data_IF_673739443326
#
_entry.id   IF_673739443326
#
_cell.length_a   1.000
_cell.length_b   1.000
_cell.length_c   1.000
_cell.angle_alpha   90.00
_cell.angle_beta   90.00
_cell.angle_gamma   90.00
#
_symmetry.space_group_name_H-M   'P 1'
#
loop_
_entity.id
_entity.type
_entity.pdbx_description
1 polymer ?
#
# COMPACT_ATOMS: atom_id res chain seq x y z
N UNK A 1 25.36 -2.46 8.96
CA UNK A 1 26.30 -1.65 8.89
C UNK A 1 26.34 -0.35 8.34
N UNK A 2 25.59 -0.84 6.84
CA UNK A 2 25.69 -0.32 5.65
C UNK A 2 24.62 1.09 5.55
N UNK A 3 23.27 0.81 6.37
CA UNK A 3 21.89 1.66 6.78
C UNK A 3 22.46 2.78 7.73
N UNK A 4 23.31 2.51 8.92
CA UNK A 4 24.01 3.75 9.38
C UNK A 4 24.85 4.64 8.90
N UNK A 5 25.43 3.88 7.98
CA UNK A 5 26.37 5.32 6.87
C UNK A 5 26.02 6.11 6.22
N UNK A 6 25.08 5.06 5.84
CA UNK A 6 23.77 6.02 4.71
C UNK A 6 22.84 7.23 5.76
N UNK A 7 22.78 6.57 6.77
CA UNK A 7 21.49 7.44 7.77
C UNK A 7 22.44 8.72 8.15
N UNK A 8 23.89 8.93 8.54
CA UNK A 8 24.68 9.47 8.88
C UNK A 8 25.33 10.87 7.60
N UNK A 9 24.89 10.10 6.48
CA UNK A 9 25.06 11.35 4.96
C UNK A 9 23.69 11.78 5.10
N UNK A 10 22.79 11.70 5.22
CA UNK A 10 21.33 12.23 5.19
C UNK A 10 21.82 13.36 5.78
N UNK A 11 20.63 14.82 5.68
CA UNK A 11 20.43 15.89 6.56
C UNK A 11 19.77 16.28 7.55
N UNK A 12 19.16 16.31 8.26
CA UNK A 12 17.85 16.37 9.05
C UNK A 12 16.60 16.61 8.53
N UNK A 13 16.52 17.06 7.76
CA UNK A 13 15.39 17.08 6.59
C UNK A 13 15.12 16.15 6.04
N UNK A 14 16.06 15.28 5.12
CA UNK A 14 15.93 14.50 5.15
C UNK A 14 15.67 13.18 5.85
N UNK A 15 16.03 12.74 6.93
CA UNK A 15 15.62 11.86 8.17
C UNK A 15 14.18 12.41 8.60
N UNK A 16 13.76 13.56 9.19
CA UNK A 16 12.79 13.65 9.24
C UNK A 16 11.59 13.46 7.94
N UNK A 17 12.19 13.67 6.88
CA UNK A 17 11.39 13.15 5.79
C UNK A 17 10.86 11.94 5.96
N UNK A 18 12.05 10.82 6.02
CA UNK A 18 11.74 9.62 6.25
C UNK A 18 10.81 9.34 7.06
N UNK A 19 9.99 9.64 8.39
CA UNK A 19 9.00 9.55 8.91
C UNK A 19 7.54 9.47 8.56
N UNK A 20 7.71 10.33 7.00
CA UNK A 20 6.33 10.59 6.88
C UNK A 20 6.32 9.53 5.41
N UNK A 21 5.09 9.10 5.30
CA UNK A 21 4.60 8.35 4.40
C UNK A 21 3.02 8.90 3.98
N UNK A 22 2.79 9.80 2.46
CA UNK A 22 2.42 10.82 2.07
C UNK A 22 1.22 10.42 1.12
N UNK A 23 -0.12 10.66 1.29
CA UNK A 23 -0.85 10.21 -0.57
C UNK A 23 -0.40 11.43 -0.99
N UNK A 24 -0.51 11.15 -2.57
CA UNK A 24 -0.58 12.18 -3.83
C UNK A 24 -0.92 13.31 -3.71
N UNK A 25 -1.95 13.62 -3.38
CA UNK A 25 -2.75 14.94 -3.00
C UNK A 25 -1.91 15.90 -1.98
N UNK A 26 -1.22 15.57 -1.11
CA UNK A 26 -0.55 16.31 -0.65
C UNK A 26 0.81 16.67 -0.96
N UNK A 27 1.36 16.04 -1.78
CA UNK A 27 2.51 16.28 -3.04
C UNK A 27 1.98 17.01 -4.29
N UNK A 28 1.03 17.34 -4.67
CA UNK A 28 0.70 18.37 -5.73
C UNK A 28 -1.17 18.73 -4.98
N UNK A 29 -0.86 19.77 -4.10
CA UNK A 29 -2.00 20.73 -3.94
C UNK A 29 -2.74 21.49 -4.61
N UNK A 30 -2.13 21.90 -5.95
CA UNK A 30 -2.69 22.40 -6.66
C UNK A 30 -3.83 21.96 -7.28
N UNK A 31 -4.58 20.89 -7.08
CA UNK A 31 -5.60 19.93 -6.96
C UNK A 31 -6.41 20.02 -5.87
N UNK A 32 -7.66 19.94 -6.17
CA UNK A 32 -8.91 19.55 -4.67
C UNK A 32 -8.52 18.08 -4.63
N UNK A 33 -8.83 18.35 -2.88
CA UNK A 33 -8.68 16.66 -2.26
C UNK A 33 -9.49 15.45 -2.92
N UNK A 34 -8.69 14.90 -2.90
CA UNK A 34 -9.15 13.30 -3.67
C UNK A 34 -8.84 13.39 -4.97
N UNK A 35 -8.10 14.26 -5.53
CA UNK A 35 -8.43 14.60 -7.30
C UNK A 35 -7.29 13.20 -7.70
N UNK A 36 -7.80 12.49 -8.56
CA UNK A 36 -7.20 11.42 -9.11
C UNK A 36 -5.77 11.53 -9.90
N UNK A 37 -4.94 11.58 -9.14
CA UNK A 37 -3.62 12.03 -9.68
C UNK A 37 -3.18 10.28 -10.45
N UNK A 38 -3.35 10.42 -11.66
CA UNK A 38 -2.73 9.32 -12.25
C UNK A 38 -1.14 8.99 -12.76
N UNK A 39 -0.60 10.62 -12.87
CA UNK A 39 0.91 10.70 -13.85
C UNK A 39 1.40 11.18 -12.92
N UNK A 40 2.83 11.56 -12.52
CA UNK A 40 3.72 12.33 -11.43
C UNK A 40 3.34 13.49 -12.16
N UNK A 41 3.30 15.08 -11.77
CA UNK A 41 2.89 16.49 -12.20
C UNK A 41 4.19 17.06 -11.67
N UNK A 42 4.48 18.31 -12.42
CA UNK A 42 5.49 19.52 -12.13
C UNK A 42 5.76 19.51 -10.60
N UNK A 43 4.08 19.43 -9.82
CA UNK A 43 4.45 20.28 -8.53
C UNK A 43 4.98 19.11 -7.44
N UNK A 44 4.40 18.16 -7.99
CA UNK A 44 5.13 16.66 -7.19
C UNK A 44 6.31 16.43 -7.04
N UNK A 45 7.08 16.92 -8.14
CA UNK A 45 8.57 16.69 -8.17
C UNK A 45 9.32 17.77 -7.43
N UNK A 46 8.39 19.06 -7.92
CA UNK A 46 9.04 20.11 -6.77
C UNK A 46 9.01 20.00 -4.91
N UNK A 47 7.68 19.32 -4.89
CA UNK A 47 7.77 19.22 -3.61
C UNK A 47 8.03 17.61 -2.82
N UNK A 48 8.47 16.91 -3.72
CA UNK A 48 9.71 15.90 -3.62
C UNK A 48 11.04 16.29 -2.87
N UNK A 49 11.51 17.00 -4.40
CA UNK A 49 12.90 17.37 -3.89
C UNK A 49 13.00 18.47 -2.91
N UNK A 50 11.80 19.34 -2.27
CA UNK A 50 11.66 20.16 -1.08
C UNK A 50 11.83 19.29 -0.01
N UNK A 51 10.56 18.59 -0.14
CA UNK A 51 10.16 17.59 1.24
C UNK A 51 10.65 16.03 0.85
N UNK A 52 12.27 15.44 1.38
CA UNK A 52 12.00 14.25 0.59
C UNK A 52 11.71 13.35 1.86
N UNK A 53 10.39 13.15 1.43
CA UNK A 53 9.09 11.71 2.04
C UNK A 53 9.90 10.54 2.12
N UNK A 54 10.00 9.60 3.27
CA UNK A 54 10.36 8.26 3.07
C UNK A 54 8.82 7.22 2.04
N UNK A 55 7.64 7.84 2.26
CA UNK A 55 6.74 7.29 1.22
C UNK A 55 5.93 7.73 1.04
N UNK A 56 5.24 7.01 0.13
CA UNK A 56 3.79 7.05 -1.24
C UNK A 56 2.93 6.26 -0.62
N UNK A 57 1.48 6.21 -0.42
CA UNK A 57 0.88 5.55 -0.78
C UNK A 57 -0.32 5.46 -1.89
N UNK A 58 -0.24 4.83 -2.51
CA UNK A 58 -1.34 5.60 -4.08
C UNK A 58 -2.70 4.37 -3.41
N UNK A 59 -3.91 5.08 -3.79
CA UNK A 59 -5.22 4.59 -3.85
C UNK A 59 -5.79 3.89 -4.81
N UNK A 60 -6.98 3.61 -5.08
CA UNK A 60 -7.75 3.03 -5.91
C UNK A 60 -8.24 4.24 -7.17
N UNK A 61 -8.00 5.49 -6.79
CA UNK A 61 -8.18 7.10 -7.51
C UNK A 61 -6.88 7.17 -8.39
N UNK A 62 -5.54 6.76 -7.89
CA UNK A 62 -4.64 6.93 -8.47
C UNK A 62 -4.12 5.58 -9.48
N UNK A 63 -4.59 4.26 -9.45
CA UNK A 63 -4.55 2.96 -9.81
C UNK A 63 -5.84 3.13 -10.97
N UNK A 64 -5.29 2.59 -12.18
CA UNK A 64 -6.20 2.62 -13.51
C UNK A 64 -5.91 0.82 -14.35
N UNK A 65 -4.66 0.80 -14.42
CA UNK A 65 -3.96 -0.24 -15.23
C UNK A 65 -2.83 -0.29 -15.15
N UNK A 66 -2.44 -1.75 -15.47
CA UNK A 66 -0.78 -2.19 -15.09
C UNK A 66 0.14 -0.83 -15.48
N UNK A 67 -0.12 -0.43 -16.43
CA UNK A 67 0.95 0.33 -17.46
C UNK A 67 0.97 1.49 -17.56
N UNK A 68 0.22 1.91 -16.97
CA UNK A 68 -0.18 3.19 -15.83
C UNK A 68 0.64 3.31 -14.43
N UNK A 69 0.14 2.23 -13.67
CA UNK A 69 0.74 2.67 -12.52
C UNK A 69 2.01 2.35 -12.36
N UNK A 70 2.43 1.25 -13.03
CA UNK A 70 3.80 0.98 -13.13
C UNK A 70 4.76 2.31 -13.83
N UNK A 71 4.38 2.96 -14.79
CA UNK A 71 4.64 4.18 -15.18
C UNK A 71 4.66 5.27 -13.79
N UNK A 72 4.12 5.20 -12.92
CA UNK A 72 3.76 6.28 -11.74
C UNK A 72 4.39 5.93 -10.95
N UNK A 73 4.58 4.83 -10.48
CA UNK A 73 5.60 4.48 -9.52
C UNK A 73 6.88 4.49 -9.84
N UNK A 74 7.45 3.83 -10.99
CA UNK A 74 8.84 4.31 -11.58
C UNK A 74 8.95 5.77 -11.70
N UNK A 75 8.12 6.62 -11.79
CA UNK A 75 8.61 8.00 -12.12
C UNK A 75 8.42 8.60 -10.53
N UNK A 76 7.53 8.22 -9.87
CA UNK A 76 7.90 8.52 -8.09
C UNK A 76 9.42 8.12 -7.99
N UNK A 77 9.57 6.70 -7.85
CA UNK A 77 11.14 6.73 -7.68
C UNK A 77 12.49 7.50 -8.32
N UNK A 78 11.77 7.65 -9.17
CA UNK A 78 13.22 8.05 -10.12
C UNK A 78 13.27 9.66 -9.74
N UNK A 79 12.10 10.73 -9.11
CA UNK A 79 12.58 12.02 -8.86
C UNK A 79 12.63 11.90 -7.48
N UNK A 80 12.66 10.92 -6.59
CA UNK A 80 12.86 11.10 -5.31
C UNK A 80 14.44 10.91 -4.59
N UNK A 81 14.84 11.26 -4.00
CA UNK A 81 16.39 11.44 -3.38
C UNK A 81 16.65 10.61 -2.97
N UNK A 82 15.59 9.67 -2.21
CA UNK A 82 15.74 8.27 -1.11
C UNK A 82 14.70 7.50 -1.98
N UNK A 83 15.13 6.37 -1.83
CA UNK A 83 14.39 5.24 -2.31
C UNK A 83 13.06 5.47 -1.35
N UNK A 84 11.45 5.33 -2.44
CA UNK A 84 10.38 5.94 -1.36
C UNK A 84 9.74 4.07 -1.05
N UNK A 85 9.31 4.05 -0.07
CA UNK A 85 7.99 2.98 0.09
C UNK A 85 6.80 3.51 -0.78
N UNK A 86 6.73 2.71 -1.64
CA UNK A 86 5.22 2.67 -2.34
C UNK A 86 4.27 2.18 -1.64
N UNK A 87 3.25 2.23 -1.31
CA UNK A 87 2.58 1.62 -0.35
C UNK A 87 1.10 1.68 -0.69
N UNK A 88 0.14 0.31 -0.76
CA UNK A 88 -0.93 0.15 -1.04
C UNK A 88 -1.59 -0.51 0.00
N UNK A 89 -3.40 -0.75 0.07
CA UNK A 89 -3.87 -1.10 0.97
C UNK A 89 -4.23 -2.50 0.36
N UNK A 90 -3.99 -3.60 0.12
CA UNK A 90 -4.13 -4.68 -0.58
C UNK A 90 -4.52 -6.14 0.20
N UNK A 91 -5.56 -5.77 0.97
CA UNK A 91 -6.23 -6.94 2.12
C UNK A 91 -6.90 -8.30 1.06
N UNK A 92 -6.98 -7.95 0.26
CA UNK A 92 -8.05 -8.76 -0.05
C UNK A 92 -9.49 -8.73 -0.24
N UNK A 93 -10.68 -9.41 -0.81
CA UNK A 93 -11.97 -8.79 -0.14
C UNK A 93 -12.44 -7.61 -0.22
N UNK A 94 -13.10 -7.18 0.62
CA UNK A 94 -13.56 -5.43 0.33
C UNK A 94 -12.33 -4.11 -0.29
N UNK A 95 -10.96 -4.93 0.47
CA UNK A 95 -9.85 -3.67 0.92
C UNK A 95 -9.23 -4.26 -0.18
N UNK A 96 -9.10 -4.41 -1.10
CA UNK A 96 -8.13 -4.73 -2.55
C UNK A 96 -8.34 -3.33 -3.69
N UNK A 97 -6.91 -2.61 -4.17
CA UNK A 97 -6.96 -1.49 -4.99
C UNK A 97 -6.68 -2.03 -6.28
N UNK A 98 -5.67 -3.01 -6.45
CA UNK A 98 -5.39 -3.88 -7.47
C UNK A 98 -6.16 -4.87 -8.05
N UNK A 99 -7.06 -5.93 -6.97
CA UNK A 99 -7.80 -6.73 -6.75
C UNK A 99 -9.43 -6.64 -7.45
N UNK A 100 -9.76 -5.64 -7.18
CA UNK A 100 -10.58 -5.08 -7.17
C UNK A 100 -10.75 -4.24 -8.64
N UNK A 101 -10.09 -4.13 -9.20
CA UNK A 101 -9.88 -3.25 -10.17
C UNK A 101 -9.48 -3.76 -11.48
N UNK A 102 -10.43 -4.07 -12.76
CA UNK A 102 -10.70 -5.11 -13.93
C UNK A 102 -10.03 -4.90 -14.58
N UNK A 103 -9.22 -3.76 -14.57
CA UNK A 103 -8.33 -3.44 -15.60
C UNK A 103 -6.78 -3.35 -15.50
N UNK A 104 -7.23 -4.57 -14.40
CA UNK A 104 -5.29 -4.76 -13.57
C UNK A 104 -5.32 -6.18 -14.37
N UNK A 105 -6.22 -7.32 -13.85
CA UNK A 105 -6.39 -8.39 -14.57
C UNK A 105 -5.64 -9.52 -13.65
N UNK A 106 -5.47 -9.15 -12.68
CA UNK A 106 -5.47 -10.14 -11.18
C UNK A 106 -5.85 -10.92 -10.33
N UNK A 107 -6.09 -11.99 -10.05
CA UNK A 107 -6.35 -12.60 -9.09
C UNK A 107 -7.30 -11.90 -7.95
N UNK A 108 -8.31 -12.25 -7.72
CA UNK A 108 -9.28 -11.69 -6.39
C UNK A 108 -9.53 -12.91 -5.69
N UNK A 109 -9.13 -12.02 -4.26
CA UNK A 109 -9.79 -12.91 -3.08
C UNK A 109 -11.24 -12.76 -2.36
N UNK A 110 -11.41 -13.94 -1.79
CA UNK A 110 -12.61 -13.87 -0.76
C UNK A 110 -12.79 -12.40 0.42
N UNK A 111 -13.57 -11.83 1.31
CA UNK A 111 -13.10 -11.72 2.52
C UNK A 111 -12.23 -12.45 3.74
N UNK A 112 -11.28 -11.65 4.21
CA UNK A 112 -10.53 -12.72 5.58
C UNK A 112 -11.59 -13.30 6.45
N UNK A 113 -13.10 -12.29 6.27
CA UNK A 113 -13.83 -13.65 7.26
C UNK A 113 -14.13 -14.85 6.71
N UNK A 114 -13.94 -15.18 5.25
CA UNK A 114 -14.94 -16.09 5.15
C UNK A 114 -13.46 -17.19 4.87
N UNK A 115 -12.73 -16.52 4.30
CA UNK A 115 -11.59 -17.36 4.22
C UNK A 115 -10.95 -18.03 5.77
N UNK A 116 -11.41 -17.09 6.83
CA UNK A 116 -10.70 -17.33 8.55
C UNK A 116 -11.34 -18.80 8.70
N UNK A 117 -12.81 -18.67 8.24
CA UNK A 117 -13.74 -19.93 8.15
C UNK A 117 -13.44 -21.02 7.67
N UNK A 118 -12.74 -21.23 6.41
CA UNK A 118 -11.91 -22.38 5.82
C UNK A 118 -11.39 -23.20 6.57
N UNK A 119 -10.51 -22.45 8.22
CA UNK A 119 -9.58 -23.37 8.69
C UNK A 119 -8.16 -23.42 7.64
N UNK A 120 -8.19 -23.07 6.90
CA UNK A 120 -6.81 -23.30 5.85
C UNK A 120 -5.73 -22.37 5.45
N UNK A 121 -4.94 -22.76 6.71
CA UNK A 121 -3.34 -21.30 6.32
C UNK A 121 -2.85 -21.96 5.43
N UNK A 122 -2.90 -22.94 4.60
CA UNK A 122 -2.39 -23.08 3.56
C UNK A 122 -2.71 -22.01 2.03
N UNK A 123 -4.10 -22.33 2.04
CA UNK A 123 -5.24 -20.79 1.04
C UNK A 123 -4.72 -19.43 2.07
N UNK A 124 -4.46 -19.19 2.94
CA UNK A 124 -4.26 -17.94 3.56
C UNK A 124 -2.51 -17.55 3.05
N UNK A 125 -1.76 -18.64 3.11
CA UNK A 125 -0.27 -18.28 2.74
C UNK A 125 -0.06 -17.85 1.33
N UNK A 126 -1.12 -19.11 0.15
CA UNK A 126 -1.15 -18.60 -1.05
C UNK A 126 -1.69 -17.40 -1.65
N UNK A 127 -2.61 -17.15 -0.82
CA UNK A 127 -3.47 -15.56 -0.82
C UNK A 127 -2.43 -14.56 -0.93
N UNK A 128 -1.36 -14.52 0.09
CA UNK A 128 -0.26 -13.62 0.46
C UNK A 128 0.50 -13.68 -0.75
N UNK A 129 1.14 -14.83 -0.64
CA UNK A 129 1.75 -14.95 -1.84
C UNK A 129 1.85 -14.47 -3.04
N UNK A 130 0.29 -15.01 -3.72
CA UNK A 130 -0.22 -14.74 -4.94
C UNK A 130 -0.44 -12.67 -5.12
N UNK A 131 -1.21 -12.29 -3.77
CA UNK A 131 -1.44 -10.71 -3.73
C UNK A 131 0.36 -9.81 -3.55
N UNK A 132 0.99 -10.44 -2.79
CA UNK A 132 2.76 -10.08 -2.69
C UNK A 132 3.07 -10.08 -3.78
N UNK A 133 3.17 -10.96 -4.84
CA UNK A 133 3.94 -11.39 -6.43
C UNK A 133 3.10 -10.32 -6.84
N UNK A 134 1.60 -9.67 -7.10
CA UNK A 134 0.80 -9.03 -8.28
C UNK A 134 1.31 -7.86 -7.90
N UNK A 135 1.57 -7.37 -6.59
CA UNK A 135 1.64 -5.84 -6.32
C UNK A 135 3.32 -5.39 -6.75
N UNK A 136 3.85 -6.81 -6.06
CA UNK A 136 5.31 -6.20 -6.46
C UNK A 136 6.11 -6.19 -7.84
N UNK A 137 4.88 -6.74 -8.48
CA UNK A 137 5.62 -6.72 -9.90
C UNK A 137 5.29 -5.18 -10.93
N UNK A 138 4.18 -4.73 -9.76
CA UNK A 138 3.61 -3.46 -10.10
C UNK A 138 4.79 -2.13 -9.88
N UNK A 139 5.41 -2.56 -8.98
CA UNK A 139 6.73 -2.09 -8.01
C UNK A 139 5.95 -0.92 -6.83
N UNK A 140 4.85 -1.79 -6.08
CA UNK A 140 4.81 -1.58 -4.58
C UNK A 140 5.75 -2.38 -4.09
N UNK A 141 6.52 -1.67 -2.97
CA UNK A 141 7.56 -2.69 -2.23
C UNK A 141 6.71 -2.71 -0.87
N UNK A 142 5.56 -2.09 -0.50
CA UNK A 142 4.96 -1.96 1.10
C UNK A 142 3.55 -2.41 0.68
N UNK A 143 2.55 -3.37 1.11
CA UNK A 143 1.48 -3.68 1.86
C UNK A 143 1.56 -3.26 3.12
N UNK A 144 -0.04 -2.55 3.32
CA UNK A 144 -0.94 -2.19 5.02
C UNK A 144 -1.71 -3.69 5.01
N UNK A 145 -1.20 -4.88 4.79
CA UNK A 145 -2.03 -6.00 5.32
C UNK A 145 -0.73 -7.04 5.60
N UNK A 146 -1.39 -7.93 6.36
CA UNK A 146 -2.91 -8.47 6.48
C UNK A 146 -2.92 -8.02 7.70
N UNK A 147 -4.63 -7.38 7.92
CA UNK A 147 -5.39 -7.09 9.11
C UNK A 147 -5.40 -7.90 10.32
N UNK A 148 -4.35 -7.75 11.62
CA UNK A 148 -4.08 -8.42 12.48
C UNK A 148 -5.53 -8.36 13.59
N UNK A 149 -6.56 -7.08 13.33
CA UNK A 149 -7.34 -7.24 14.34
C UNK A 149 -8.54 -8.00 14.57
N UNK A 150 -8.38 -8.79 15.89
CA UNK A 150 -9.48 -9.84 15.80
C UNK A 150 -11.12 -9.18 16.39
N UNK A 151 -12.24 -9.70 15.78
CA UNK A 151 -13.34 -9.24 15.66
C UNK A 151 -13.84 -9.70 16.83
N UNK A 152 -13.94 -8.56 18.12
CA UNK A 152 -14.08 -9.16 19.22
C UNK A 152 -15.61 -8.50 19.48
N UNK A 153 -16.48 -7.63 18.48
CA UNK A 153 -17.88 -7.35 18.41
C UNK A 153 -18.41 -7.44 16.95
N UNK A 154 -19.93 -8.25 17.06
CA UNK A 154 -20.51 -7.46 15.43
C UNK A 154 -20.59 -5.92 15.07
N UNK A 155 -20.47 -5.08 16.44
CA UNK A 155 -20.75 -3.95 16.43
C UNK A 155 -19.63 -3.18 15.33
N UNK A 156 -18.31 -3.78 15.45
CA UNK A 156 -17.53 -2.97 15.13
C UNK A 156 -17.30 -3.14 12.92
N UNK A 157 -17.88 -2.16 12.75
CA UNK A 157 -18.13 -2.39 11.03
C UNK A 157 -16.83 -1.88 10.18
N UNK A 158 -15.88 -1.24 10.94
CA UNK A 158 -15.18 -0.80 10.42
C UNK A 158 -14.00 -2.06 10.25
N UNK A 159 -13.81 -2.84 11.00
CA UNK A 159 -12.83 -4.13 10.80
C UNK A 159 -14.15 -5.31 9.69
N UNK A 160 -15.02 -5.31 10.48
CA UNK A 160 -15.82 -6.26 10.16
C UNK A 160 -15.29 -7.55 9.32
N UNK A 161 -15.68 -7.63 7.83
CA UNK A 161 -15.30 -8.50 7.36
C UNK A 161 -13.46 -8.67 6.65
N UNK A 162 -13.44 -8.01 7.37
CA UNK A 162 -11.39 -7.72 7.24
C UNK A 162 -10.78 -8.29 8.34
N UNK A 163 -11.42 -9.12 9.10
CA UNK A 163 -10.74 -10.00 10.04
C UNK A 163 -10.79 -11.33 9.77
N UNK A 164 -9.93 -12.33 9.94
CA UNK A 164 -9.76 -13.47 9.95
C UNK A 164 -10.81 -14.30 10.69
N UNK A 165 -11.18 -13.53 12.04
CA UNK A 165 -12.19 -14.22 12.94
C UNK A 165 -12.41 -13.47 14.02
N UNK A 166 -12.87 -14.43 15.80
CA UNK A 166 -12.95 -13.65 16.67
C UNK A 166 -11.62 -14.88 17.84
N UNK A 167 -11.17 -15.54 17.31
CA UNK A 167 -10.36 -16.15 18.03
C UNK A 167 -9.21 -15.59 17.63
N UNK A 168 -8.43 -14.85 18.63
CA UNK A 168 -7.19 -14.40 18.70
C UNK A 168 -5.64 -15.22 18.17
N UNK A 169 -5.99 -16.53 18.49
CA UNK A 169 -4.89 -16.97 18.06
C UNK A 169 -4.78 -17.54 16.91
N UNK A 170 -6.11 -18.06 16.36
CA UNK A 170 -6.17 -18.75 14.78
C UNK A 170 -5.85 -17.32 13.90
N UNK A 171 -6.02 -15.50 14.12
CA UNK A 171 -5.78 -14.46 13.63
C UNK A 171 -4.67 -14.34 13.51
N UNK A 172 -3.86 -14.93 14.63
CA UNK A 172 -2.35 -14.91 15.05
C UNK A 172 -1.66 -15.73 14.18
N UNK A 173 -2.46 -16.91 13.55
CA UNK A 173 -1.65 -17.98 13.20
C UNK A 173 -1.50 -17.75 11.58
N UNK A 174 -2.51 -16.71 11.28
CA UNK A 174 -2.96 -16.68 9.51
C UNK A 174 -1.78 -15.69 9.24
#
# INVERSE_FOLDING_TARGET
>A
YASLEYLNLMSDEEKVGQLFNVNLELLDQTKGQYYEHKKLTKAMKETLEQYPVGGVTLFSRNIWNRKQTKKLIRKLQKNSSTPLFVCVDEEGGDVARIGNNPKMKTDTFPSMEEIGKTEDADYVYYMAETIGSQIGELGFNVDFAPVADVKTTEMNSEIGTRSFGDDPKKVAEY
#
